data_IF_686288487469
#
_entry.id   IF_686288487469
#
_cell.length_a   1.000
_cell.length_b   1.000
_cell.length_c   1.000
_cell.angle_alpha   90.00
_cell.angle_beta   90.00
_cell.angle_gamma   90.00
#
_symmetry.space_group_name_H-M   'P 1'
#
loop_
_entity.id
_entity.type
_entity.pdbx_description
1 polymer ?
#
# COMPACT_ATOMS: atom_id res chain seq x y z
N UNK A 1 -23.54 -47.55 30.84
CA UNK A 1 -23.90 -49.44 30.78
C UNK A 1 -22.96 -49.67 28.91
N UNK A 2 -22.66 -50.87 29.24
CA UNK A 2 -21.58 -51.28 27.50
C UNK A 2 -22.61 -50.87 26.59
N UNK A 3 -23.69 -51.54 26.81
CA UNK A 3 -24.60 -51.03 25.73
C UNK A 3 -24.52 -49.84 24.77
N UNK A 4 -24.51 -48.85 25.73
CA UNK A 4 -25.01 -47.32 25.55
C UNK A 4 -23.65 -47.06 24.24
N UNK A 5 -22.49 -47.87 24.69
CA UNK A 5 -20.76 -47.47 24.25
C UNK A 5 -20.95 -47.68 22.64
N UNK A 6 -21.52 -49.34 22.84
CA UNK A 6 -21.34 -50.31 21.52
C UNK A 6 -22.48 -49.69 20.62
N UNK A 7 -23.65 -49.16 20.85
CA UNK A 7 -24.33 -48.26 19.89
C UNK A 7 -24.15 -46.63 19.51
N UNK A 8 -23.44 -46.14 20.32
CA UNK A 8 -22.61 -45.01 20.02
C UNK A 8 -21.31 -45.48 19.25
N UNK A 9 -20.86 -46.54 18.88
CA UNK A 9 -19.72 -46.30 17.85
C UNK A 9 -20.40 -47.49 16.56
N UNK A 10 -21.46 -47.78 17.08
CA UNK A 10 -21.79 -48.03 15.35
C UNK A 10 -22.46 -47.14 15.04
N UNK A 11 -23.36 -46.50 15.57
CA UNK A 11 -23.82 -44.99 14.68
C UNK A 11 -22.71 -44.17 14.47
N UNK A 12 -21.78 -44.27 15.34
CA UNK A 12 -20.32 -43.59 14.67
C UNK A 12 -19.44 -43.97 13.14
N UNK A 13 -19.41 -45.51 13.33
CA UNK A 13 -19.32 -46.02 12.36
C UNK A 13 -20.41 -45.59 11.06
N UNK A 14 -21.45 -45.97 11.19
CA UNK A 14 -22.58 -45.65 10.19
C UNK A 14 -22.18 -44.16 9.63
N UNK A 15 -22.46 -42.87 10.45
CA UNK A 15 -21.96 -41.88 10.74
C UNK A 15 -20.36 -41.80 9.61
N UNK A 16 -19.58 -41.91 9.88
CA UNK A 16 -18.24 -42.03 9.03
C UNK A 16 -18.43 -42.32 7.81
N UNK A 17 -19.24 -43.96 7.46
CA UNK A 17 -19.00 -44.11 5.93
C UNK A 17 -20.17 -43.68 5.44
N UNK A 18 -21.04 -42.89 5.81
CA UNK A 18 -22.04 -41.73 5.14
C UNK A 18 -20.96 -40.54 4.62
N UNK A 19 -19.78 -40.47 5.83
CA UNK A 19 -19.68 -39.00 5.54
C UNK A 19 -18.50 -39.04 4.56
N UNK A 20 -17.88 -40.39 4.38
CA UNK A 20 -16.87 -40.97 3.73
C UNK A 20 -17.15 -40.97 2.02
N UNK A 21 -18.74 -41.39 1.91
CA UNK A 21 -19.41 -41.28 0.67
C UNK A 21 -19.94 -40.22 0.14
N UNK A 22 -19.58 -39.04 0.87
CA UNK A 22 -19.94 -37.36 0.52
C UNK A 22 -19.10 -36.49 0.39
N UNK A 23 -17.59 -37.56 1.09
CA UNK A 23 -16.76 -36.49 0.94
C UNK A 23 -15.68 -36.30 0.23
N UNK A 24 -16.19 -36.47 -1.02
CA UNK A 24 -15.39 -36.07 -2.50
C UNK A 24 -16.08 -34.83 -3.10
N UNK A 25 -17.68 -34.95 -2.60
CA UNK A 25 -18.41 -34.10 -3.71
C UNK A 25 -18.20 -33.13 -2.18
N UNK A 26 -18.19 -33.10 -0.87
CA UNK A 26 -17.94 -32.10 0.03
C UNK A 26 -16.75 -31.34 0.21
N UNK A 27 -15.61 -32.14 0.02
CA UNK A 27 -14.46 -31.55 -0.53
C UNK A 27 -14.17 -30.54 -1.58
N UNK A 28 -15.00 -31.26 -2.90
CA UNK A 28 -14.86 -30.65 -3.95
C UNK A 28 -15.38 -29.27 -4.01
N UNK A 29 -16.49 -28.96 -3.07
CA UNK A 29 -17.46 -27.43 -2.33
C UNK A 29 -16.74 -26.94 -1.76
N UNK A 30 -15.91 -27.32 -0.87
CA UNK A 30 -14.54 -26.34 0.27
C UNK A 30 -14.00 -25.95 -0.38
N UNK A 31 -13.10 -26.65 -1.19
CA UNK A 31 -12.06 -26.01 -2.56
C UNK A 31 -12.36 -25.16 -3.83
N UNK A 32 -13.47 -25.61 -4.25
CA UNK A 32 -14.28 -24.57 -5.33
C UNK A 32 -14.99 -23.58 -5.02
N UNK A 33 -15.77 -23.25 -3.68
CA UNK A 33 -17.02 -22.35 -3.35
C UNK A 33 -16.49 -21.67 -1.92
N UNK A 34 -16.13 -22.66 -0.70
CA UNK A 34 -15.50 -22.01 0.45
C UNK A 34 -14.55 -21.65 0.58
N UNK A 35 -13.38 -22.27 0.12
CA UNK A 35 -11.98 -21.66 0.25
C UNK A 35 -11.68 -19.97 -0.56
N UNK A 36 -12.34 -20.05 -1.76
CA UNK A 36 -12.30 -18.55 -2.62
C UNK A 36 -12.58 -17.73 -1.41
N UNK A 37 -13.89 -17.97 -0.95
CA UNK A 37 -14.70 -17.28 -0.45
C UNK A 37 -14.32 -16.83 0.81
N UNK A 38 -13.51 -17.55 1.88
CA UNK A 38 -12.85 -17.46 2.97
C UNK A 38 -11.78 -16.49 2.93
N UNK A 39 -11.16 -17.11 1.54
CA UNK A 39 -9.47 -16.23 1.24
C UNK A 39 -10.06 -14.64 0.45
N UNK A 40 -11.05 -14.52 0.23
CA UNK A 40 -11.68 -12.94 -0.15
C UNK A 40 -12.24 -12.04 1.12
N UNK A 41 -12.95 -13.56 1.94
CA UNK A 41 -13.26 -12.37 3.62
C UNK A 41 -11.79 -12.15 4.14
N UNK A 42 -10.54 -12.84 4.11
CA UNK A 42 -9.30 -12.90 4.71
C UNK A 42 -8.92 -11.60 4.06
N UNK A 43 -8.85 -11.55 2.67
CA UNK A 43 -7.85 -10.24 1.59
C UNK A 43 -8.89 -8.87 2.11
N UNK A 44 -9.93 -9.09 2.67
CA UNK A 44 -11.12 -7.99 3.25
C UNK A 44 -10.66 -7.43 4.10
N UNK A 45 -9.87 -7.86 4.51
CA UNK A 45 -9.26 -7.22 6.43
C UNK A 45 -7.99 -7.09 6.43
N UNK A 46 -6.85 -7.39 5.35
CA UNK A 46 -6.27 -7.41 5.15
C UNK A 46 -5.95 -5.98 4.43
N UNK A 47 -4.76 -5.02 5.36
CA UNK A 47 -4.96 -3.43 4.94
C UNK A 47 -3.33 -3.33 4.71
N UNK A 48 -2.31 -3.75 4.28
CA UNK A 48 -0.70 -3.57 4.16
C UNK A 48 -0.34 -2.26 3.07
N UNK A 49 -1.21 -1.66 2.65
CA UNK A 49 -0.89 -0.90 1.50
C UNK A 49 -0.55 0.76 2.24
N UNK A 50 -1.04 0.67 3.31
CA UNK A 50 -0.69 2.06 4.26
C UNK A 50 0.87 2.00 4.58
N UNK A 51 1.20 0.42 5.31
CA UNK A 51 2.20 0.43 6.34
C UNK A 51 3.55 0.12 4.99
N UNK A 52 2.80 -1.02 4.11
CA UNK A 52 3.89 -0.91 3.15
C UNK A 52 4.48 0.55 2.10
N UNK A 53 3.72 1.53 2.09
CA UNK A 53 3.64 2.30 1.41
C UNK A 53 4.22 3.90 2.35
N UNK A 54 4.29 4.02 3.40
CA UNK A 54 4.54 4.98 4.19
C UNK A 54 4.88 3.83 5.76
N UNK A 55 6.19 2.98 5.47
CA UNK A 55 6.53 2.50 6.39
C UNK A 55 7.44 3.15 7.46
N UNK A 56 8.16 4.79 7.42
CA UNK A 56 8.82 5.41 7.92
C UNK A 56 7.71 6.37 8.82
N UNK A 57 6.96 6.83 8.28
CA UNK A 57 5.73 7.69 8.66
C UNK A 57 4.95 7.16 10.21
N UNK A 58 4.63 5.91 9.42
CA UNK A 58 3.47 5.03 10.08
C UNK A 58 4.24 4.47 11.54
N UNK A 59 5.77 4.13 11.70
CA UNK A 59 6.22 3.72 12.52
C UNK A 59 6.65 5.50 14.20
N UNK A 60 6.77 6.28 13.60
CA UNK A 60 6.76 7.99 14.21
C UNK A 60 5.22 7.85 14.54
N UNK A 61 4.10 7.99 13.77
CA UNK A 61 2.73 8.01 13.80
C UNK A 61 2.25 7.07 15.12
N UNK A 62 2.59 6.02 15.55
CA UNK A 62 2.44 5.52 16.95
C UNK A 62 2.58 5.79 18.02
N UNK A 63 3.55 6.68 18.04
CA UNK A 63 3.89 7.55 19.33
C UNK A 63 2.95 8.93 19.51
N UNK A 64 2.60 9.42 17.91
CA UNK A 64 1.90 10.83 18.30
C UNK A 64 0.54 10.58 18.91
N UNK A 65 0.82 11.53 19.90
CA UNK A 65 -0.77 12.29 20.68
C UNK A 65 -1.61 13.19 19.43
N UNK A 66 -2.69 12.28 19.04
CA UNK A 66 -3.90 12.78 18.60
C UNK A 66 -4.89 13.46 19.10
N UNK A 67 -4.74 13.37 19.96
CA UNK A 67 -6.07 13.86 21.55
C UNK A 67 -5.47 15.38 21.82
N UNK A 68 -3.99 15.64 21.22
CA UNK A 68 -3.54 16.80 21.33
C UNK A 68 -4.53 17.87 20.57
N UNK A 69 -5.24 17.51 19.68
CA UNK A 69 -5.71 18.23 18.33
C UNK A 69 -4.82 19.14 17.36
N UNK A 70 -3.57 18.87 17.37
CA UNK A 70 -2.18 19.47 16.81
C UNK A 70 -1.98 18.50 15.60
N UNK A 71 -1.35 18.83 14.45
CA UNK A 71 -0.96 18.07 13.69
C UNK A 71 0.58 17.57 13.88
N UNK A 72 1.26 16.35 13.49
CA UNK A 72 2.43 15.99 13.62
C UNK A 72 3.68 16.63 13.60
N UNK A 73 4.38 17.04 14.32
CA UNK A 73 5.66 17.67 14.01
C UNK A 73 6.27 17.23 13.22
N UNK A 74 7.90 18.16 12.96
CA UNK A 74 8.28 17.99 11.55
C UNK A 74 9.19 16.87 11.40
N UNK A 75 9.77 15.87 12.36
CA UNK A 75 10.02 14.45 12.38
C UNK A 75 9.12 13.40 11.68
N UNK A 76 7.74 13.84 11.69
CA UNK A 76 6.68 13.00 11.16
C UNK A 76 6.83 13.54 9.74
N UNK A 77 6.72 14.66 9.15
CA UNK A 77 6.73 15.14 7.85
C UNK A 77 8.44 14.61 6.75
N UNK A 78 9.20 14.51 8.05
CA UNK A 78 10.75 14.26 7.38
C UNK A 78 10.41 12.95 6.80
N UNK A 79 9.46 12.21 7.78
CA UNK A 79 9.55 10.25 7.58
C UNK A 79 8.70 10.37 6.25
N UNK A 80 7.34 11.30 6.09
CA UNK A 80 6.47 11.24 5.26
C UNK A 80 7.38 11.30 3.98
N UNK A 81 8.23 12.62 3.86
CA UNK A 81 8.98 13.11 2.68
C UNK A 81 9.50 11.84 2.19
N UNK A 82 10.46 11.18 3.08
CA UNK A 82 11.04 10.32 2.48
C UNK A 82 10.38 8.73 1.88
N UNK A 83 9.17 8.49 2.74
CA UNK A 83 8.03 7.79 2.24
C UNK A 83 7.39 7.92 0.65
N UNK A 84 7.19 9.21 0.81
CA UNK A 84 6.05 9.07 -0.50
C UNK A 84 7.29 9.41 -1.45
N UNK A 85 8.56 10.30 -1.24
CA UNK A 85 9.82 9.65 -2.69
C UNK A 85 9.69 8.85 -3.05
N UNK A 86 10.30 7.47 -2.29
CA UNK A 86 10.14 6.19 -2.82
C UNK A 86 8.87 5.84 -3.35
N UNK A 87 7.99 5.91 -2.57
CA UNK A 87 6.28 5.67 -3.25
C UNK A 87 6.12 6.11 -4.61
N UNK A 88 6.74 7.47 -4.84
CA UNK A 88 6.13 8.26 -6.34
C UNK A 88 7.34 7.40 -6.97
N UNK A 89 8.59 7.32 -7.05
CA UNK A 89 9.37 6.57 -8.15
C UNK A 89 8.88 5.08 -8.59
N UNK A 90 8.25 4.08 -7.39
CA UNK A 90 7.05 3.25 -7.56
C UNK A 90 6.09 3.26 -8.37
N UNK A 91 5.81 4.29 -7.98
CA UNK A 91 3.62 4.86 -8.28
C UNK A 91 3.33 4.45 -7.28
N UNK A 92 3.71 4.08 -5.92
CA UNK A 92 2.08 3.62 -4.97
C UNK A 92 1.77 4.50 -4.42
N UNK A 93 2.45 5.72 -4.60
CA UNK A 93 1.69 7.03 -3.90
C UNK A 93 -0.06 6.89 -4.26
N UNK A 94 0.10 6.76 -5.13
CA UNK A 94 -1.35 7.04 -6.04
C UNK A 94 -2.22 5.86 -5.66
N UNK A 95 -1.45 4.92 -5.43
CA UNK A 95 -2.65 3.72 -5.02
C UNK A 95 -3.17 3.96 -3.70
N UNK A 96 -2.41 4.29 -2.60
CA UNK A 96 -2.55 4.61 -1.19
C UNK A 96 -3.49 5.71 -1.14
N UNK A 97 -3.22 6.87 -2.12
CA UNK A 97 -4.00 7.92 -1.76
C UNK A 97 -5.64 7.39 -2.85
N UNK A 98 -5.99 6.76 -3.38
CA UNK A 98 -7.06 6.12 -4.11
C UNK A 98 -7.78 5.16 -2.67
N UNK A 99 -6.82 4.41 -1.97
CA UNK A 99 -7.18 3.26 -0.99
C UNK A 99 -7.91 4.22 -0.12
N UNK A 100 -7.21 5.74 0.70
CA UNK A 100 -7.61 6.44 1.41
C UNK A 100 -8.75 7.10 0.94
N UNK A 101 -8.90 7.51 0.47
CA UNK A 101 -10.32 8.23 -0.33
C UNK A 101 -11.31 7.67 -0.17
N UNK A 102 -11.78 6.43 -0.22
CA UNK A 102 -12.85 5.72 0.31
C UNK A 102 -13.39 6.42 1.99
N UNK A 103 -12.07 6.08 2.48
CA UNK A 103 -12.05 6.87 4.12
C UNK A 103 -12.16 8.34 4.47
N UNK A 104 -11.62 9.09 3.85
CA UNK A 104 -11.27 10.43 3.56
C UNK A 104 -11.46 11.32 1.89
N UNK A 105 -12.44 11.72 1.26
CA UNK A 105 -12.83 12.32 0.43
C UNK A 105 -11.42 13.58 -0.12
N UNK A 106 -10.76 13.86 -0.61
CA UNK A 106 -9.81 14.44 -1.64
C UNK A 106 -8.11 13.99 -1.02
N UNK A 107 -8.24 12.70 -0.33
CA UNK A 107 -6.96 11.93 -0.29
C UNK A 107 -6.06 11.06 -1.97
N UNK A 108 -7.15 11.21 -2.51
CA UNK A 108 -6.47 11.02 -3.96
C UNK A 108 -5.72 12.03 -4.45
N UNK A 109 -6.54 13.29 -4.27
CA UNK A 109 -5.55 14.24 -4.61
C UNK A 109 -4.42 14.84 -4.48
N UNK A 110 -4.79 14.84 -2.59
CA UNK A 110 -3.56 15.56 -2.04
C UNK A 110 -2.31 14.28 -2.69
N UNK A 111 -2.19 12.56 -2.19
CA UNK A 111 -0.91 12.20 -2.58
C UNK A 111 -0.81 12.15 -4.35
N UNK A 112 -1.83 12.13 -4.89
CA UNK A 112 -0.88 12.40 -6.27
C UNK A 112 -0.22 13.91 -6.44
N UNK A 113 -0.59 15.53 -5.71
CA UNK A 113 -0.09 16.19 -5.67
C UNK A 113 1.26 15.97 -4.97
N UNK A 114 1.25 15.59 -3.59
CA UNK A 114 2.31 15.08 -3.46
C UNK A 114 3.28 14.17 -3.65
N UNK A 115 3.33 13.01 -4.72
CA UNK A 115 4.06 12.80 -5.60
C UNK A 115 4.69 13.96 -6.53
N UNK A 116 3.85 14.69 -7.23
CA UNK A 116 4.90 15.88 -7.82
C UNK A 116 5.69 16.82 -7.26
N UNK A 117 4.91 16.99 -5.89
CA UNK A 117 6.03 18.02 -5.53
C UNK A 117 7.00 17.57 -4.73
N UNK A 118 7.12 16.20 -4.24
CA UNK A 118 7.98 15.67 -3.45
C UNK A 118 9.72 15.84 -3.82
N UNK A 119 9.75 15.74 -5.29
CA UNK A 119 10.78 15.91 -5.84
C UNK A 119 11.89 17.49 -5.64
N UNK A 120 10.85 18.54 -5.52
CA UNK A 120 11.15 20.17 -5.38
C UNK A 120 11.99 19.70 -4.14
N UNK A 121 11.57 19.32 -2.94
CA UNK A 121 11.70 19.40 -1.41
C UNK A 121 13.19 18.98 -1.43
N UNK A 122 13.46 17.94 -1.89
CA UNK A 122 15.15 16.97 -2.21
C UNK A 122 15.76 18.17 -2.55
N UNK A 123 15.55 18.73 -3.98
CA UNK A 123 16.70 19.71 -4.68
C UNK A 123 17.34 20.66 -4.13
N UNK A 124 16.92 21.28 -2.84
CA UNK A 124 17.15 22.01 -1.75
C UNK A 124 18.82 21.78 -1.49
N UNK A 125 18.44 20.57 -0.89
CA UNK A 125 19.97 19.62 -0.82
C UNK A 125 20.77 19.39 -1.99
N UNK A 126 20.63 18.48 -3.18
CA UNK A 126 21.13 18.17 -4.10
C UNK A 126 21.37 19.81 -5.04
N UNK A 127 20.75 20.56 -5.13
CA UNK A 127 21.42 22.26 -5.42
C UNK A 127 22.90 22.44 -4.71
N UNK A 128 22.17 22.74 -3.49
CA UNK A 128 23.90 22.95 -2.34
C UNK A 128 25.23 22.02 -2.63
N UNK A 129 24.93 20.78 -2.91
CA UNK A 129 25.97 19.79 -2.83
C UNK A 129 26.75 20.18 -4.07
N UNK A 130 25.28 20.22 -4.97
CA UNK A 130 26.12 20.59 -6.78
C UNK A 130 27.13 21.68 -6.99
N UNK A 131 26.13 22.87 -5.86
CA UNK A 131 26.82 24.13 -6.33
C UNK A 131 28.04 24.54 -5.56
N UNK A 132 28.38 23.63 -4.77
CA UNK A 132 29.69 23.43 -3.79
C UNK A 132 30.83 22.75 -4.62
N UNK A 133 30.32 21.51 -4.76
CA UNK A 133 31.03 20.69 -5.71
C UNK A 133 30.65 20.11 -7.29
N UNK A 134 30.90 20.35 -7.85
CA UNK A 134 30.49 19.58 -9.51
C UNK A 134 30.43 17.61 -9.56
N UNK A 135 31.44 17.30 -8.36
CA UNK A 135 31.94 15.91 -8.40
C UNK A 135 30.37 15.41 -7.77
N UNK A 136 29.12 15.74 -7.18
CA UNK A 136 28.79 15.75 -6.41
C UNK A 136 27.76 15.32 -7.77
N UNK A 137 27.38 15.92 -8.44
CA UNK A 137 26.30 15.82 -10.21
C UNK A 137 26.41 14.39 -10.81
N UNK A 138 27.42 13.88 -10.36
CA UNK A 138 27.50 12.43 -11.16
C UNK A 138 27.24 11.24 -10.39
N UNK A 139 26.42 10.10 -11.03
CA UNK A 139 26.48 9.17 -10.22
C UNK A 139 27.88 8.09 -9.96
N UNK A 140 28.70 8.07 -11.21
CA UNK A 140 29.90 7.66 -11.11
C UNK A 140 31.08 7.88 -9.68
N UNK A 141 30.63 8.91 -9.86
CA UNK A 141 31.37 9.46 -8.30
C UNK A 141 30.88 8.93 -6.77
N UNK A 142 29.75 9.10 -7.03
CA UNK A 142 28.95 8.50 -6.09
C UNK A 142 28.94 6.77 -5.59
N UNK A 143 28.83 6.03 -6.25
CA UNK A 143 29.09 4.69 -6.82
C UNK A 143 30.72 4.26 -6.45
N UNK A 144 31.73 5.50 -7.06
CA UNK A 144 32.95 4.89 -6.73
C UNK A 144 33.47 4.32 -4.94
N UNK A 145 32.43 6.22 -4.42
CA UNK A 145 32.22 5.87 -2.62
C UNK A 145 31.53 4.92 -2.06
N UNK A 146 30.81 4.85 -2.55
CA UNK A 146 29.69 4.12 -1.90
C UNK A 146 29.69 2.59 -2.09
N UNK A 147 30.49 2.06 -3.26
CA UNK A 147 29.79 0.31 -3.49
C UNK A 147 31.63 -0.11 -3.06
N UNK A 148 31.47 -1.48 -3.04
CA UNK A 148 32.56 -2.09 -2.68
C UNK A 148 33.56 -2.36 -4.04
N UNK A 149 34.81 -2.69 -3.43
CA UNK A 149 35.91 -2.68 -4.77
C UNK A 149 35.54 -3.86 -5.16
N UNK A 150 35.02 -4.82 -4.82
CA UNK A 150 34.84 -6.03 -5.55
C UNK A 150 33.40 -5.70 -6.20
N UNK A 151 32.77 -5.59 -6.09
CA UNK A 151 31.49 -4.58 -7.24
C UNK A 151 32.11 -3.89 -8.08
N UNK A 152 32.32 -2.66 -7.41
CA UNK A 152 33.40 -1.69 -8.66
C UNK A 152 33.81 -2.13 -9.90
N UNK A 153 34.82 -3.76 -9.02
CA UNK A 153 35.59 -4.32 -10.82
C UNK A 153 35.25 -4.92 -11.48
N UNK A 154 33.53 -5.14 -10.84
CA UNK A 154 32.58 -6.22 -12.14
C UNK A 154 31.68 -5.02 -12.80
N UNK A 155 30.96 -4.07 -12.09
CA UNK A 155 30.11 -3.41 -12.44
C UNK A 155 31.03 -2.47 -13.92
N UNK A 156 31.64 -1.68 -13.64
CA UNK A 156 33.01 -1.16 -14.71
C UNK A 156 33.13 -2.20 -15.85
N UNK A 157 33.45 -3.08 -15.57
CA UNK A 157 33.62 -3.89 -16.60
C UNK A 157 31.93 -4.63 -17.71
N UNK A 158 30.85 -4.40 -16.55
CA UNK A 158 29.84 -4.92 -17.15
C UNK A 158 28.94 -4.53 -18.41
N UNK A 159 28.74 -5.42 -19.46
CA UNK A 159 28.39 -4.04 -20.59
C UNK A 159 26.25 -4.84 -21.04
N UNK A 160 25.59 -3.59 -20.94
CA UNK A 160 24.29 -4.69 -21.08
C UNK A 160 24.27 -5.47 -22.36
N UNK A 161 24.80 -4.99 -23.12
CA UNK A 161 24.63 -5.74 -24.67
C UNK A 161 25.16 -7.07 -24.12
N UNK A 162 25.88 -8.00 -23.21
CA UNK A 162 26.40 -9.31 -23.23
C UNK A 162 25.28 -10.16 -22.79
N UNK A 163 23.88 -9.27 -22.53
CA UNK A 163 23.05 -9.89 -21.87
C UNK A 163 23.10 -10.73 -20.56
N UNK A 164 24.53 -10.71 -20.23
CA UNK A 164 24.39 -11.20 -18.08
C UNK A 164 23.41 -10.03 -17.56
N UNK A 165 22.86 -10.83 -16.21
CA UNK A 165 22.53 -9.85 -15.13
C UNK A 165 23.48 -8.96 -15.08
N UNK A 166 23.21 -7.66 -14.40
CA UNK A 166 24.26 -6.95 -13.40
C UNK A 166 24.66 -7.09 -12.79
N UNK A 167 25.66 -7.33 -11.65
CA UNK A 167 26.06 -7.64 -10.46
C UNK A 167 25.41 -6.71 -9.39
N UNK A 168 24.35 -7.39 -8.65
CA UNK A 168 24.05 -6.84 -7.58
C UNK A 168 24.45 -5.91 -6.59
N UNK A 169 24.10 -4.49 -6.59
CA UNK A 169 24.89 -3.58 -5.99
C UNK A 169 25.36 -4.19 -4.24
N UNK A 170 26.71 -3.93 -3.78
CA UNK A 170 27.41 -3.94 -2.37
C UNK A 170 27.60 -3.06 -1.84
N UNK A 171 27.32 -2.47 -0.69
CA UNK A 171 27.87 -0.92 -0.34
C UNK A 171 29.12 -1.50 0.50
N UNK A 172 30.21 0.04 0.41
CA UNK A 172 30.96 -0.16 1.11
C UNK A 172 30.97 -0.47 2.71
N UNK A 173 31.63 -1.36 3.43
CA UNK A 173 31.09 -1.65 5.20
C UNK A 173 31.80 -0.33 5.60
N UNK A 174 32.83 0.30 5.32
CA UNK A 174 33.16 1.72 6.27
C UNK A 174 32.09 2.54 6.19
N UNK A 175 31.53 2.80 4.50
CA UNK A 175 30.52 3.78 4.43
C UNK A 175 29.87 3.66 5.01
N UNK A 176 28.83 2.84 5.01
CA UNK A 176 27.76 2.23 5.66
C UNK A 176 27.57 2.27 7.58
N UNK A 177 28.92 2.17 8.00
CA UNK A 177 28.99 2.92 9.12
C UNK A 177 29.35 4.22 9.70
N UNK A 178 29.91 4.86 8.23
CA UNK A 178 30.23 6.40 8.33
C UNK A 178 28.64 7.32 7.83
N UNK A 179 28.22 6.99 6.77
CA UNK A 179 26.89 7.23 5.83
C UNK A 179 25.95 6.22 6.76
N UNK A 180 25.11 5.92 7.42
CA UNK A 180 24.24 4.96 7.62
C UNK A 180 22.81 5.52 7.02
N UNK A 181 22.54 6.52 6.71
CA UNK A 181 21.09 7.03 6.17
C UNK A 181 21.70 7.23 4.64
N UNK A 182 22.14 7.87 4.18
CA UNK A 182 23.08 7.45 2.95
C UNK A 182 23.25 6.28 2.18
N UNK A 183 23.59 5.24 3.22
CA UNK A 183 24.05 4.02 2.92
C UNK A 183 22.33 3.30 2.90
N UNK A 184 21.96 3.49 3.33
CA UNK A 184 20.58 2.54 3.36
C UNK A 184 19.25 3.17 1.92
N UNK A 185 19.16 4.66 1.54
CA UNK A 185 18.66 5.51 0.72
C UNK A 185 19.29 4.48 -0.68
N UNK A 186 20.62 4.63 -0.14
CA UNK A 186 21.18 4.21 -2.19
C UNK A 186 20.82 2.79 -2.18
N UNK A 187 20.55 1.97 -0.96
CA UNK A 187 20.75 1.14 -1.40
C UNK A 187 19.38 -0.10 -1.73
N UNK A 188 18.27 1.63 -1.61
CA UNK A 188 16.93 1.21 -2.44
C UNK A 188 16.96 1.61 -3.52
N UNK A 189 17.26 2.46 -3.94
CA UNK A 189 17.97 3.37 -5.14
C UNK A 189 19.05 2.64 -5.85
N UNK A 190 19.63 1.85 -5.78
CA UNK A 190 20.45 0.50 -6.66
C UNK A 190 19.40 -0.67 -6.82
N UNK A 191 18.27 -0.98 -6.13
CA UNK A 191 17.61 -2.12 -5.73
C UNK A 191 16.77 -1.23 -7.23
N UNK A 192 16.02 -0.53 -6.77
CA UNK A 192 15.33 -0.37 -7.78
C UNK A 192 15.48 0.17 -9.48
N UNK A 193 16.71 1.00 -9.26
CA UNK A 193 17.74 1.13 -10.92
C UNK A 193 18.06 -0.24 -11.41
N UNK A 194 18.50 -1.24 -10.88
CA UNK A 194 18.74 -2.72 -11.08
C UNK A 194 17.55 -3.59 -11.56
N UNK A 195 16.95 -3.32 -10.59
CA UNK A 195 15.84 -4.49 -10.55
C UNK A 195 14.39 -4.21 -11.33
N UNK A 196 14.29 -2.70 -11.08
CA UNK A 196 12.62 -2.24 -11.79
C UNK A 196 13.14 -1.62 -12.98
N UNK A 197 13.92 -1.15 -13.17
CA UNK A 197 14.24 0.23 -14.24
C UNK A 197 15.20 -0.98 -15.02
N UNK A 198 16.14 -1.95 -14.66
CA UNK A 198 16.92 -2.35 -15.47
C UNK A 198 17.84 -1.36 -16.42
N UNK A 199 18.76 -0.67 -15.28
CA UNK A 199 19.61 0.74 -15.53
C UNK A 199 21.05 0.25 -15.65
N UNK A 200 21.60 1.00 -15.72
CA UNK A 200 22.88 0.53 -15.42
C UNK A 200 23.49 1.68 -14.10
N UNK A 201 23.45 0.92 -13.15
CA UNK A 201 23.43 2.13 -11.95
C UNK A 201 24.53 2.77 -11.38
N UNK A 202 26.07 2.50 -12.43
CA UNK A 202 27.31 2.89 -12.22
C UNK A 202 27.26 4.50 -12.79
N UNK A 203 26.29 4.49 -13.67
CA UNK A 203 26.04 5.10 -14.72
C UNK A 203 25.14 6.39 -14.01
N UNK A 204 24.21 6.26 -13.20
CA UNK A 204 22.62 6.84 -12.75
C UNK A 204 23.36 7.66 -11.78
N UNK A 205 22.75 8.84 -11.80
CA UNK A 205 22.36 9.82 -11.07
C UNK A 205 21.80 9.18 -9.67
N UNK A 206 22.12 10.08 -8.34
CA UNK A 206 20.95 9.82 -7.57
C UNK A 206 20.04 10.22 -7.34
N UNK A 207 18.99 9.36 -6.50
CA UNK A 207 17.90 10.61 -6.28
C UNK A 207 18.18 11.89 -5.58
N UNK A 208 17.25 12.84 -5.33
CA UNK A 208 17.64 14.14 -4.57
C UNK A 208 17.24 13.52 -3.00
N UNK A 209 16.87 12.66 -3.00
CA UNK A 209 16.32 11.78 -1.68
C UNK A 209 17.20 11.50 -0.97
N UNK A 210 19.01 11.09 -1.81
CA UNK A 210 19.44 10.74 -1.18
C UNK A 210 21.02 12.22 -0.52
N UNK A 211 20.56 13.42 -1.51
CA UNK A 211 21.40 14.42 -0.99
C UNK A 211 20.87 14.78 0.54
N UNK A 212 19.31 14.64 1.02
CA UNK A 212 18.54 15.04 2.07
C UNK A 212 19.43 13.62 3.03
N UNK A 213 19.28 12.62 2.89
CA UNK A 213 19.96 11.90 3.77
C UNK A 213 21.29 12.00 3.78
N UNK A 214 22.12 12.38 3.23
CA UNK A 214 23.72 12.95 2.69
C UNK A 214 23.75 13.86 3.96
N UNK A 215 22.82 15.01 3.67
CA UNK A 215 23.13 16.09 4.70
C UNK A 215 22.94 15.56 6.29
N UNK A 216 22.18 14.38 6.34
CA UNK A 216 21.75 14.33 7.72
C UNK A 216 22.90 13.31 8.15
N UNK A 217 23.66 12.54 7.73
CA UNK A 217 24.65 11.89 7.99
C UNK A 217 26.08 13.06 8.36
N UNK A 218 26.16 13.73 7.41
CA UNK A 218 27.25 14.86 7.47
C UNK A 218 27.10 16.16 8.70
N UNK A 219 25.92 16.31 9.03
CA UNK A 219 25.08 17.36 10.77
C UNK A 219 24.95 16.22 11.53
N UNK A 220 25.02 14.87 11.20
CA UNK A 220 24.09 13.98 12.68
C UNK A 220 25.58 13.25 13.61
N UNK A 221 24.79 12.73 14.55
CA UNK A 221 25.94 11.96 15.33
C UNK A 221 27.28 11.20 14.58
N UNK A 222 27.01 10.88 14.00
CA UNK A 222 28.59 9.85 13.25
C UNK A 222 29.39 10.67 12.07
N UNK A 223 28.87 12.19 12.17
CA UNK A 223 29.61 13.13 11.43
C UNK A 223 31.28 13.24 11.86
N UNK A 224 31.33 12.97 12.97
CA UNK A 224 33.14 12.88 13.70
C UNK A 224 33.76 11.91 12.86
N UNK A 225 32.91 10.75 12.44
CA UNK A 225 34.03 9.73 11.94
C UNK A 225 34.48 9.57 10.53
N UNK A 226 33.68 10.68 9.65
CA UNK A 226 33.70 10.72 8.29
C UNK A 226 35.01 11.55 8.29
N UNK A 227 36.20 12.48 9.51
CA UNK A 227 37.68 12.75 9.44
C UNK A 227 38.27 11.84 9.69
N UNK A 228 38.16 10.40 10.09
CA UNK A 228 38.52 9.15 9.99
C UNK A 228 38.61 8.36 8.92
N UNK A 229 37.56 8.65 7.95
CA UNK A 229 37.88 8.04 6.68
C UNK A 229 38.80 8.63 5.29
N UNK A 230 39.57 7.33 4.84
CA UNK A 230 40.81 7.54 4.61
C UNK A 230 40.51 6.73 2.69
N UNK A 231 38.86 6.27 2.39
CA UNK A 231 38.64 5.48 1.45
C UNK A 231 38.76 6.73 0.51
N UNK A 232 37.92 5.98 -1.02
CA UNK A 232 37.71 6.78 -2.39
C UNK A 232 37.25 7.92 -1.86
N UNK A 233 37.09 8.97 -2.45
CA UNK A 233 36.09 10.31 -1.99
C UNK A 233 36.20 10.88 -0.15
N UNK A 234 37.49 11.06 0.11
CA UNK A 234 37.67 10.87 1.88
C UNK A 234 37.71 12.91 1.39
N UNK A 235 38.42 13.22 0.24
CA UNK A 235 38.16 14.81 0.73
C UNK A 235 37.43 15.39 0.30
N UNK A 236 36.64 14.77 -0.72
CA UNK A 236 35.39 15.22 -1.09
C UNK A 236 34.32 15.38 0.04
N UNK A 237 34.33 14.15 0.70
CA UNK A 237 33.26 13.85 2.11
C UNK A 237 33.53 14.58 3.08
N UNK A 238 35.30 15.03 3.49
CA UNK A 238 35.44 16.15 4.53
C UNK A 238 35.28 17.48 3.88
N UNK A 239 35.01 17.96 2.41
CA UNK A 239 34.39 19.49 2.21
C UNK A 239 33.34 19.15 2.23
N UNK A 240 32.31 18.08 2.00
CA UNK A 240 31.09 18.01 2.10
C UNK A 240 30.24 18.64 3.40
N UNK A 241 31.11 17.89 4.80
CA UNK A 241 30.55 17.59 5.40
C UNK A 241 31.22 19.36 6.25
N UNK A 242 32.10 20.53 5.83
CA UNK A 242 32.51 21.39 6.67
C UNK A 242 31.32 22.33 5.84
N UNK A 243 30.98 22.11 4.77
CA UNK A 243 29.78 23.01 3.80
C UNK A 243 28.65 22.51 4.44
N UNK A 244 27.86 21.49 4.94
CA UNK A 244 27.02 21.91 5.43
C UNK A 244 26.58 22.05 6.56
N UNK A 245 27.51 22.40 7.08
CA UNK A 245 27.51 23.22 8.46
C UNK A 245 26.71 24.77 8.24
N UNK A 246 26.88 25.50 6.70
CA UNK A 246 26.31 26.17 6.50
C UNK A 246 24.86 26.20 5.34
N UNK A 247 24.50 24.99 5.04
CA UNK A 247 23.24 24.81 4.30
C UNK A 247 21.99 25.24 4.48
N UNK A 248 21.04 25.77 3.96
CA UNK A 248 19.80 25.79 4.09
C UNK A 248 19.29 24.54 4.69
N UNK A 249 18.46 24.71 5.70
CA UNK A 249 17.90 23.08 5.88
C UNK A 249 16.14 23.30 5.71
N UNK A 250 15.56 22.39 5.06
CA UNK A 250 14.70 22.39 4.80
C UNK A 250 13.77 22.18 5.74
N UNK A 251 12.37 22.98 5.80
CA UNK A 251 11.10 22.94 6.87
C UNK A 251 10.06 21.71 6.41
N UNK A 252 10.39 20.70 6.21
CA UNK A 252 9.52 19.90 5.83
C UNK A 252 7.73 19.85 5.93
N UNK A 253 7.26 20.63 6.93
CA UNK A 253 6.10 20.92 7.60
C UNK A 253 5.51 21.88 6.43
N UNK A 254 6.37 23.03 6.61
CA UNK A 254 5.97 23.84 5.42
C UNK A 254 5.66 23.53 4.15
N UNK A 255 6.94 22.35 3.98
CA UNK A 255 6.96 22.30 2.12
C UNK A 255 5.84 21.68 1.97
N UNK A 256 5.37 20.33 2.95
CA UNK A 256 4.54 19.84 2.46
C UNK A 256 2.70 21.00 2.87
N UNK A 257 2.91 21.57 3.06
CA UNK A 257 1.47 22.96 2.85
C UNK A 257 1.91 23.39 2.37
N UNK A 258 2.58 24.08 1.70
CA UNK A 258 3.31 24.81 0.29
C UNK A 258 2.42 23.75 -1.33
N UNK A 259 2.90 22.36 -0.99
CA UNK A 259 1.82 21.58 -1.68
C UNK A 259 0.44 21.40 -1.75
N UNK A 260 -0.20 21.01 -0.21
CA UNK A 260 -1.05 20.94 -0.70
C UNK A 260 -1.19 21.47 1.34
N UNK A 261 -2.34 22.29 1.58
CA UNK A 261 -2.80 22.90 2.99
C UNK A 261 -3.46 21.25 3.70
N UNK A 262 -4.19 20.45 3.05
CA UNK A 262 -4.58 19.23 3.46
C UNK A 262 -3.76 18.62 4.43
N UNK A 263 -2.11 18.83 4.33
CA UNK A 263 -1.23 18.25 5.38
C UNK A 263 -1.04 18.85 6.31
N UNK A 264 -1.34 20.38 6.70
CA UNK A 264 -1.46 20.72 7.23
C UNK A 264 -3.01 20.86 8.66
N UNK A 265 -3.52 20.10 8.41
CA UNK A 265 -4.69 19.68 8.94
C UNK A 265 -5.15 18.02 9.59
N UNK A 266 -5.63 17.78 11.01
CA UNK A 266 -5.71 16.74 11.52
C UNK A 266 -6.23 15.49 10.52
N UNK A 267 -7.31 15.32 9.67
CA UNK A 267 -8.19 14.69 9.42
C UNK A 267 -7.43 13.31 8.58
N UNK A 268 -6.23 13.58 7.89
CA UNK A 268 -5.68 13.09 7.03
C UNK A 268 -4.49 11.96 8.26
N UNK A 269 -4.29 12.73 9.15
CA UNK A 269 -3.41 11.63 9.51
C UNK A 269 -3.66 11.21 10.85
N UNK A 270 -5.44 10.99 11.06
CA UNK A 270 -6.02 10.44 11.61
C UNK A 270 -6.20 9.36 11.16
N UNK A 271 -6.70 9.55 9.65
CA UNK A 271 -6.73 8.46 8.72
C UNK A 271 -5.98 7.95 7.94
N UNK A 272 -4.71 8.08 8.65
CA UNK A 272 -3.48 7.43 7.94
C UNK A 272 -2.89 6.38 9.62
N UNK A 273 -3.13 7.11 10.45
CA UNK A 273 -3.15 6.67 11.59
C UNK A 273 -4.11 4.84 11.76
N UNK A 274 -5.24 5.61 11.41
CA UNK A 274 -6.80 4.71 11.87
C UNK A 274 -6.24 3.65 10.89
N UNK A 275 -6.08 3.63 9.77
CA UNK A 275 -5.58 2.73 8.58
C UNK A 275 -4.32 1.96 8.64
N UNK A 276 -3.39 2.48 9.61
CA UNK A 276 -1.88 1.81 9.73
C UNK A 276 -1.94 0.62 9.59
N UNK A 277 -2.55 -0.44 10.83
CA UNK A 277 -2.87 -1.65 11.02
C UNK A 277 -2.69 -2.39 10.05
N UNK A 278 -1.90 -3.64 10.03
CA UNK A 278 -2.08 -4.13 8.87
C UNK A 278 -3.19 -4.89 9.15
N UNK A 279 -3.72 -4.85 9.98
CA UNK A 279 -5.46 -6.20 9.47
C UNK A 279 -6.43 -4.73 10.16
N UNK A 280 -7.42 -4.68 9.06
CA UNK A 280 -8.72 -3.51 9.08
C UNK A 280 -10.26 -4.19 9.26
N UNK A 281 -11.34 -3.64 9.87
CA UNK A 281 -12.59 -3.83 9.79
C UNK A 281 -13.08 -2.80 9.38
N UNK A 282 -12.10 -1.51 8.50
CA UNK A 282 -12.62 -0.72 7.63
C UNK A 282 -13.59 -0.72 6.35
N UNK A 283 -13.46 -2.11 5.75
CA UNK A 283 -14.02 -2.43 4.25
C UNK A 283 -15.02 -2.87 4.86
N UNK A 284 -15.37 -3.64 5.98
CA UNK A 284 -17.10 -3.54 6.96
C UNK A 284 -17.48 -2.81 7.24
N UNK A 285 -17.03 -1.45 8.09
CA UNK A 285 -17.66 -0.58 8.42
C UNK A 285 -18.28 0.09 7.01
N UNK A 286 -17.05 0.09 6.14
CA UNK A 286 -17.83 1.21 4.70
C UNK A 286 -19.18 0.29 4.21
N UNK A 287 -18.83 -0.82 4.25
CA UNK A 287 -20.21 -1.83 3.27
C UNK A 287 -21.52 -1.47 4.42
N UNK A 288 -21.22 -0.79 5.35
CA UNK A 288 -22.68 -0.53 6.02
C UNK A 288 -22.56 0.72 6.80
N UNK A 289 -22.27 2.08 5.76
CA UNK A 289 -22.07 3.25 5.59
C UNK A 289 -21.61 3.87 7.07
N UNK A 290 -20.52 3.04 7.69
CA UNK A 290 -19.72 3.47 8.84
C UNK A 290 -18.37 3.98 8.46
N UNK A 291 -17.69 4.86 9.67
CA UNK A 291 -16.00 4.77 9.28
C UNK A 291 -15.83 4.86 10.96
N UNK A 292 -14.22 4.55 10.43
CA UNK A 292 -13.09 4.05 11.55
C UNK A 292 -13.10 5.35 12.42
N UNK A 293 -13.43 5.80 13.26
CA UNK A 293 -13.05 7.03 14.05
C UNK A 293 -12.16 6.68 15.56
N UNK A 294 -11.51 7.05 16.41
CA UNK A 294 -10.70 7.28 17.39
C UNK A 294 -11.41 6.55 18.47
N UNK A 295 -12.89 7.38 18.63
CA UNK A 295 -13.53 6.59 19.78
C UNK A 295 -14.58 5.17 19.31
N UNK A 296 -14.16 4.49 18.14
CA UNK A 296 -14.60 3.34 17.73
C UNK A 296 -15.59 3.62 16.49
N UNK A 297 -16.14 2.70 15.58
CA UNK A 297 -16.78 2.59 14.76
C UNK A 297 -18.18 4.09 14.50
N UNK A 298 -18.55 4.71 13.68
CA UNK A 298 -19.11 5.59 13.76
C UNK A 298 -19.80 5.67 12.42
N UNK A 299 -21.25 6.32 12.48
CA UNK A 299 -21.98 6.37 11.32
C UNK A 299 -20.98 7.45 10.29
N UNK A 300 -21.30 7.35 9.04
CA UNK A 300 -20.79 8.41 8.00
C UNK A 300 -21.73 9.59 8.12
N UNK A 301 -21.27 10.71 7.67
CA UNK A 301 -22.24 11.63 7.22
C UNK A 301 -23.17 11.63 6.33
N UNK A 302 -24.68 12.00 6.27
CA UNK A 302 -25.46 12.20 5.54
C UNK A 302 -25.16 12.06 4.11
N UNK A 303 -24.54 12.53 3.77
CA UNK A 303 -24.30 12.98 2.32
C UNK A 303 -23.20 11.88 1.54
N UNK A 304 -22.84 10.83 2.37
CA UNK A 304 -21.90 10.14 2.46
C UNK A 304 -22.08 8.30 2.33
N UNK A 305 -23.56 8.49 3.01
CA UNK A 305 -24.18 7.05 3.10
C UNK A 305 -25.28 6.54 1.71
N UNK A 306 -24.40 5.91 0.99
CA UNK A 306 -24.72 5.44 -0.34
C UNK A 306 -24.66 3.99 -0.13
N UNK A 307 -24.47 3.01 0.72
CA UNK A 307 -24.33 1.51 0.40
C UNK A 307 -25.65 1.41 1.31
N UNK A 308 -26.11 1.47 2.47
CA UNK A 308 -27.13 0.71 3.44
C UNK A 308 -28.40 1.77 2.41
N UNK A 309 -28.69 2.25 1.74
CA UNK A 309 -29.92 3.32 0.99
C UNK A 309 -29.60 2.41 -0.43
N UNK A 310 -28.97 2.15 -1.01
CA UNK A 310 -28.67 0.96 -2.35
C UNK A 310 -29.21 -0.53 -1.61
N UNK A 311 -28.10 -0.92 -0.98
CA UNK A 311 -28.90 -2.00 -0.29
C UNK A 311 -30.65 -2.58 -0.06
N UNK A 312 -31.27 -1.44 0.57
CA UNK A 312 -32.20 -1.27 1.05
C UNK A 312 -33.58 -1.32 -0.21
N UNK A 313 -33.14 -0.02 -1.32
CA UNK A 313 -33.85 0.33 -2.12
C UNK A 313 -34.03 -1.31 -3.35
N UNK A 314 -32.45 -1.60 -4.16
CA UNK A 314 -32.01 -3.25 -3.95
C UNK A 314 -33.48 -4.22 -3.66
N UNK A 315 -33.13 -4.28 -2.22
CA UNK A 315 -33.78 -5.89 -1.44
C UNK A 315 -35.65 -5.29 -1.43
N UNK A 316 -36.44 -3.86 -1.25
CA UNK A 316 -37.43 -3.74 -1.42
C UNK A 316 -37.84 -3.71 -3.38
N UNK A 317 -36.94 -3.58 -4.10
CA UNK A 317 -37.24 -3.69 -5.22
C UNK A 317 -37.87 -5.56 -5.73
N UNK A 318 -36.74 -5.67 -5.45
CA UNK A 318 -36.39 -7.39 -5.59
C UNK A 318 -37.43 -8.13 -4.80
N UNK A 319 -38.07 -7.74 -3.76
CA UNK A 319 -39.23 -8.10 -3.06
C UNK A 319 -40.17 -7.43 -3.97
N UNK A 320 -40.65 -6.44 -3.93
CA UNK A 320 -41.66 -5.97 -4.84
C UNK A 320 -41.99 -6.95 -6.28
N UNK A 321 -40.70 -7.10 -7.23
CA UNK A 321 -40.57 -7.73 -8.24
C UNK A 321 -41.24 -9.72 -7.70
N UNK A 322 -40.78 -9.97 -6.95
CA UNK A 322 -41.04 -11.40 -7.09
C UNK A 322 -42.33 -12.11 -6.39
N UNK A 323 -42.70 -10.77 -5.19
CA UNK A 323 -44.53 -10.96 -4.81
C UNK A 323 -45.35 -10.35 -6.07
N UNK A 324 -44.94 -10.06 -7.11
CA UNK A 324 -45.70 -9.20 -8.09
C UNK A 324 -45.89 -10.73 -9.14
N UNK A 325 -44.54 -11.12 -9.30
CA UNK A 325 -44.12 -12.66 -9.95
C UNK A 325 -45.08 -13.64 -9.46
N UNK A 326 -45.47 -13.58 -8.46
CA UNK A 326 -45.74 -14.94 -7.51
C UNK A 326 -47.41 -14.62 -7.69
N UNK A 327 -47.39 -13.25 -7.51
CA UNK A 327 -49.03 -12.85 -7.91
C UNK A 327 -49.77 -13.67 -9.04
N UNK A 328 -48.63 -12.84 -9.74
CA UNK A 328 -49.36 -12.99 -11.21
C UNK A 328 -49.31 -14.71 -11.85
N UNK A 329 -48.19 -15.16 -11.50
CA UNK A 329 -47.61 -16.56 -12.22
C UNK A 329 -48.90 -17.78 -11.35
N UNK A 330 -48.84 -17.51 -10.72
CA UNK A 330 -49.39 -18.59 -9.33
C UNK A 330 -51.56 -18.86 -9.87
N UNK A 331 -51.70 -17.63 -10.57
CA UNK A 331 -53.11 -17.75 -10.81
C UNK A 331 -53.32 -18.87 -12.53
N UNK A 332 -51.96 -18.04 -13.27
CA UNK A 332 -51.90 -18.76 -14.52
C UNK A 332 -51.38 -20.07 -14.75
N UNK A 333 -50.56 -20.39 -13.62
CA UNK A 333 -49.62 -21.70 -12.93
C UNK A 333 -51.28 -22.60 -13.10
N UNK A 334 -52.04 -22.05 -12.05
CA UNK A 334 -53.21 -23.03 -11.82
C UNK A 334 -54.43 -22.86 -12.80
N UNK A 335 -54.37 -22.24 -13.65
CA UNK A 335 -55.36 -22.13 -14.49
C UNK A 335 -54.36 -23.05 -15.98
N UNK A 336 -53.64 -23.28 -16.32
CA UNK A 336 -52.79 -24.11 -17.24
C UNK A 336 -53.00 -25.45 -16.75
N UNK A 337 -53.11 -25.52 -15.62
CA UNK A 337 -52.86 -26.99 -14.89
C UNK A 337 -54.01 -28.13 -14.60
N UNK A 338 -55.55 -26.89 -14.51
CA UNK A 338 -56.50 -27.61 -14.88
C UNK A 338 -57.69 -27.19 -16.11
N UNK A 339 -56.89 -26.59 -17.17
CA UNK A 339 -57.18 -26.64 -18.69
C UNK A 339 -57.12 -28.05 -19.40
N UNK A 340 -57.66 -28.43 -20.16
CA UNK A 340 -57.64 -29.40 -21.73
C UNK A 340 -55.99 -29.34 -22.29
N UNK A 341 -55.45 -30.53 -22.41
CA UNK A 341 -54.31 -30.08 -22.86
C UNK A 341 -54.27 -29.16 -23.88
N UNK A 342 -54.79 -29.77 -25.06
CA UNK A 342 -55.04 -28.78 -26.39
C UNK A 342 -54.57 -26.97 -26.12
N UNK A 343 -55.77 -26.45 -24.97
CA UNK A 343 -55.70 -25.13 -24.69
C UNK A 343 -54.70 -24.41 -23.75
N UNK A 344 -54.09 -25.92 -22.78
CA UNK A 344 -52.92 -25.27 -21.85
C UNK A 344 -51.61 -25.35 -22.48
N UNK A 345 -51.31 -25.90 -24.21
CA UNK A 345 -50.06 -26.01 -24.66
C UNK A 345 -50.23 -24.77 -25.76
N UNK A 346 -51.15 -24.37 -26.28
CA UNK A 346 -51.57 -22.74 -26.51
C UNK A 346 -50.99 -21.71 -26.02
N UNK A 347 -52.28 -21.69 -24.70
CA UNK A 347 -51.36 -20.73 -23.60
C UNK A 347 -50.19 -20.69 -23.11
N UNK A 348 -49.52 -21.68 -23.20
CA UNK A 348 -48.17 -21.83 -22.59
C UNK A 348 -47.07 -21.70 -23.46
N UNK A 349 -47.95 -21.30 -25.27
CA UNK A 349 -46.99 -20.99 -25.97
C UNK A 349 -46.81 -19.17 -26.21
N UNK A 350 -47.81 -18.76 -25.76
CA UNK A 350 -48.50 -17.04 -26.12
C UNK A 350 -47.59 -16.51 -24.24
N UNK A 351 -47.66 -17.37 -22.96
CA UNK A 351 -46.76 -17.02 -22.18
C UNK A 351 -45.07 -17.27 -22.09
N UNK A 352 -44.64 -17.98 -23.07
CA UNK A 352 -43.09 -18.02 -23.35
C UNK A 352 -42.97 -17.49 -24.61
N UNK A 353 -43.26 -16.63 -24.83
CA UNK A 353 -43.39 -15.68 -26.20
C UNK A 353 -42.34 -14.10 -25.90
N UNK A 354 -42.82 -13.89 -24.81
CA UNK A 354 -41.61 -12.72 -24.63
C UNK A 354 -40.26 -12.96 -24.32
N UNK A 355 -40.01 -14.68 -24.13
CA UNK A 355 -38.35 -15.09 -24.20
C UNK A 355 -38.25 -15.51 -25.35
N UNK A 356 -38.86 -15.04 -26.72
CA UNK A 356 -38.37 -15.58 -28.18
C UNK A 356 -38.13 -14.01 -28.70
#
# INVERSE_FOLDING_TARGET
>A
TPLKRSLRRALRRQKMSALLLIAPLLIFILITFIAPIADMLFRSVENEIVQDTLPRTTAILETWDSESGNVPDTPVFKALYQDIFIAQERKLHTRLGSRLNYELTGASSLFRKSGRGVGDIGEVYQDQFEDMNAFWKKGENWNDILGSDAWLAEIKSWKKASGQAQPPFEIRAQIAEILPQTAAFYQIFADFTQNEKNSNLYKKDPWELIYSAFYDDLTGANAARIDTYTGPGAAELSEAKAAAANFETVDYKAAFGDIDKDWLKMPIWDTIRAYSPRFTNGYFLNAVDMQKSENGPELRPENQRIYATLFLRTLFMSTVITLSCILLGYPVGWILANLPARTANLLMILVLLPFW
#
